data_IF_225071735426
#
_entry.id   IF_225071735426
#
_cell.length_a   1.000
_cell.length_b   1.000
_cell.length_c   1.000
_cell.angle_alpha   90.00
_cell.angle_beta   90.00
_cell.angle_gamma   90.00
#
_symmetry.space_group_name_H-M   'P 1'
#
loop_
_entity.id
_entity.type
_entity.pdbx_description
1 polymer ?
#
# COMPACT_ATOMS: atom_id res chain seq x y z
N UNK A 1 -22.78 -11.43 -8.60
CA UNK A 1 -22.73 -10.76 -10.27
C UNK A 1 -23.38 -9.79 -9.83
N UNK A 2 -24.61 -9.37 -8.83
CA UNK A 2 -25.03 -7.97 -9.11
C UNK A 2 -24.94 -7.14 -8.60
N UNK A 3 -23.81 -6.73 -7.86
CA UNK A 3 -23.54 -5.77 -7.10
C UNK A 3 -21.96 -4.89 -8.20
N UNK A 4 -21.67 -5.43 -8.98
CA UNK A 4 -20.35 -4.59 -9.94
C UNK A 4 -21.23 -3.75 -10.86
N UNK A 5 -22.53 -4.06 -11.52
CA UNK A 5 -23.56 -3.33 -12.15
C UNK A 5 -24.25 -2.50 -11.72
N UNK A 6 -24.05 -2.47 -10.03
CA UNK A 6 -24.72 -1.00 -9.58
C UNK A 6 -23.63 -0.29 -9.50
N UNK A 7 -22.17 -0.61 -9.25
CA UNK A 7 -21.02 0.40 -9.20
C UNK A 7 -20.91 1.06 -10.56
N UNK A 8 -21.21 0.47 -12.17
CA UNK A 8 -20.97 0.64 -13.40
C UNK A 8 -21.85 1.88 -13.65
N UNK A 9 -23.61 1.44 -12.91
CA UNK A 9 -24.22 2.46 -13.41
C UNK A 9 -24.16 3.98 -12.23
N UNK A 10 -23.31 4.35 -11.19
CA UNK A 10 -22.87 5.09 -10.75
C UNK A 10 -22.22 6.52 -11.08
N UNK A 11 -21.32 5.68 -12.31
CA UNK A 11 -20.45 6.90 -12.99
C UNK A 11 -20.68 6.98 -14.62
N UNK A 12 -22.17 7.06 -15.05
CA UNK A 12 -22.77 7.12 -15.88
C UNK A 12 -23.29 8.97 -15.87
N UNK A 13 -23.51 9.57 -15.31
CA UNK A 13 -24.67 11.16 -15.27
C UNK A 13 -23.30 12.08 -15.41
N UNK A 14 -21.98 12.10 -16.28
CA UNK A 14 -21.03 12.95 -16.59
C UNK A 14 -20.95 13.17 -18.22
N UNK A 15 -22.13 12.71 -18.86
CA UNK A 15 -22.06 12.50 -20.16
C UNK A 15 -23.08 13.35 -20.45
N UNK A 16 -24.20 13.98 -19.93
CA UNK A 16 -25.09 14.55 -20.52
C UNK A 16 -24.73 16.21 -20.62
N UNK A 17 -24.03 16.92 -21.32
CA UNK A 17 -24.44 18.24 -21.69
C UNK A 17 -25.61 18.82 -22.13
N UNK A 18 -26.05 20.24 -21.54
CA UNK A 18 -26.79 21.11 -22.25
C UNK A 18 -26.90 21.09 -23.45
N UNK A 19 -28.41 20.92 -23.79
CA UNK A 19 -28.78 20.93 -24.99
C UNK A 19 -29.07 21.91 -25.30
N UNK A 20 -28.12 22.45 -26.81
CA UNK A 20 -28.25 24.26 -26.96
C UNK A 20 -29.93 24.14 -27.88
N UNK A 21 -30.22 25.10 -27.69
CA UNK A 21 -31.50 25.25 -28.62
C UNK A 21 -31.42 26.19 -29.83
N UNK A 22 -31.69 26.38 -30.95
CA UNK A 22 -31.75 26.94 -31.99
C UNK A 22 -31.04 28.50 -32.03
N UNK A 23 -29.99 29.02 -32.40
CA UNK A 23 -30.42 30.15 -33.44
C UNK A 23 -30.24 31.74 -32.19
N UNK A 24 -29.17 32.23 -31.87
CA UNK A 24 -29.31 33.62 -31.75
C UNK A 24 -28.13 33.93 -32.29
N UNK A 25 -28.49 34.48 -33.24
CA UNK A 25 -27.01 35.22 -33.98
C UNK A 25 -26.85 36.09 -32.63
N UNK A 26 -26.06 36.41 -32.04
CA UNK A 26 -25.46 37.09 -30.99
C UNK A 26 -24.33 37.26 -32.07
N UNK A 27 -24.43 38.28 -32.49
CA UNK A 27 -22.93 39.07 -33.02
C UNK A 27 -21.88 39.57 -32.61
N UNK A 28 -21.37 38.31 -32.02
CA UNK A 28 -19.47 38.53 -31.20
C UNK A 28 -18.89 39.14 -31.69
N UNK A 29 -18.80 40.18 -31.30
CA UNK A 29 -17.25 40.83 -31.36
C UNK A 29 -16.18 40.02 -31.28
N UNK A 30 -16.08 39.27 -32.82
CA UNK A 30 -14.60 38.63 -33.04
C UNK A 30 -13.28 39.46 -32.15
N UNK A 31 -13.18 39.47 -30.65
CA UNK A 31 -12.11 39.64 -30.16
C UNK A 31 -11.08 38.90 -29.45
N UNK A 32 -10.04 39.34 -29.57
CA UNK A 32 -8.59 38.77 -29.00
C UNK A 32 -8.36 39.21 -27.30
N UNK A 33 -8.84 40.56 -27.21
CA UNK A 33 -9.05 41.65 -25.76
C UNK A 33 -8.72 40.34 -24.77
N UNK A 34 -9.63 39.88 -24.42
CA UNK A 34 -9.24 39.30 -23.18
C UNK A 34 -8.51 38.03 -23.11
N UNK A 35 -8.20 37.36 -23.95
CA UNK A 35 -7.64 36.27 -24.46
C UNK A 35 -6.05 37.02 -23.73
N UNK A 36 -5.63 38.08 -24.93
CA UNK A 36 -4.27 38.86 -24.63
C UNK A 36 -4.24 39.52 -22.94
N UNK A 37 -5.06 39.64 -22.96
CA UNK A 37 -5.23 40.19 -21.26
C UNK A 37 -4.61 39.32 -20.05
N UNK A 38 -5.46 37.53 -20.75
CA UNK A 38 -5.26 36.85 -19.57
C UNK A 38 -3.77 35.80 -19.92
N UNK A 39 -3.65 35.96 -20.90
CA UNK A 39 -1.89 35.06 -21.52
C UNK A 39 -0.89 36.20 -21.19
N UNK A 40 -1.54 37.81 -21.66
CA UNK A 40 -0.38 38.74 -20.63
C UNK A 40 0.49 38.83 -19.44
N UNK A 41 -0.61 38.61 -18.75
CA UNK A 41 -0.99 38.69 -17.15
C UNK A 41 0.19 37.22 -16.80
N UNK A 42 -0.17 35.97 -17.43
CA UNK A 42 0.78 34.99 -17.51
C UNK A 42 2.10 34.80 -18.03
N UNK A 43 2.58 36.32 -18.28
CA UNK A 43 4.16 36.35 -19.01
C UNK A 43 4.56 36.03 -20.64
N UNK A 44 3.32 35.63 -20.89
CA UNK A 44 3.31 35.55 -22.71
C UNK A 44 3.31 36.96 -23.29
N UNK A 45 4.24 36.96 -24.69
CA UNK A 45 4.40 38.23 -25.20
C UNK A 45 2.89 38.68 -26.31
N UNK A 46 2.88 39.95 -25.85
CA UNK A 46 1.37 40.90 -26.78
C UNK A 46 1.67 40.60 -28.08
N UNK A 47 3.08 40.72 -28.43
CA UNK A 47 3.23 40.51 -30.21
C UNK A 47 3.29 39.30 -30.88
N UNK A 48 3.06 38.07 -29.81
CA UNK A 48 2.52 36.45 -30.31
C UNK A 48 0.87 36.60 -30.01
N UNK A 49 0.67 37.16 -30.04
CA UNK A 49 -1.09 37.32 -30.04
C UNK A 49 -1.67 37.92 -30.62
N UNK A 50 -2.19 37.57 -31.71
CA UNK A 50 -3.62 38.04 -32.78
C UNK A 50 -4.28 39.34 -32.11
N UNK A 51 -4.49 40.47 -32.77
CA UNK A 51 -5.48 41.57 -31.78
C UNK A 51 -6.92 40.93 -32.25
N UNK A 52 -7.63 40.39 -33.27
CA UNK A 52 -8.44 39.69 -33.80
C UNK A 52 -8.22 38.01 -34.00
N UNK A 53 -9.56 36.91 -33.96
CA UNK A 53 -9.51 35.87 -34.14
C UNK A 53 -8.41 35.31 -36.00
N UNK A 54 -8.00 34.69 -35.89
CA UNK A 54 -7.33 34.01 -37.25
C UNK A 54 -7.80 32.92 -37.39
N UNK A 55 -7.54 32.05 -38.63
CA UNK A 55 -7.21 30.75 -39.18
C UNK A 55 -6.80 30.22 -38.00
N UNK A 56 -7.54 28.47 -37.41
CA UNK A 56 -6.84 27.68 -36.84
C UNK A 56 -6.25 26.39 -37.52
N UNK A 57 -6.17 26.20 -38.77
CA UNK A 57 -5.74 25.93 -39.60
C UNK A 57 -4.04 25.35 -39.18
N UNK A 58 -3.32 26.05 -38.15
CA UNK A 58 -1.79 26.28 -38.03
C UNK A 58 -1.60 25.10 -36.38
N UNK A 59 -2.93 25.03 -36.29
CA UNK A 59 -3.27 24.31 -34.72
C UNK A 59 -3.00 23.22 -34.84
N UNK A 60 -1.88 22.25 -33.67
CA UNK A 60 -2.10 20.73 -33.26
C UNK A 60 -2.84 20.02 -32.59
N UNK A 61 -3.08 20.89 -31.71
CA UNK A 61 -3.45 20.32 -30.61
C UNK A 61 -5.32 21.12 -30.13
N UNK A 62 -5.24 22.07 -30.30
CA UNK A 62 -6.55 23.25 -30.66
C UNK A 62 -7.37 22.82 -31.73
N UNK A 63 -8.95 22.46 -31.69
CA UNK A 63 -9.23 22.43 -32.73
C UNK A 63 -9.11 23.46 -34.03
N UNK A 64 -8.92 22.75 -34.88
CA UNK A 64 -8.90 23.78 -36.56
C UNK A 64 -9.90 24.91 -36.72
N UNK A 65 -10.29 25.98 -35.57
CA UNK A 65 -11.63 26.77 -35.92
C UNK A 65 -11.02 28.44 -35.67
N UNK A 66 -11.26 29.46 -35.86
CA UNK A 66 -10.80 30.75 -35.60
C UNK A 66 -10.56 30.22 -33.90
N UNK A 67 -9.30 31.20 -33.71
CA UNK A 67 -8.66 30.94 -33.01
C UNK A 67 -7.87 32.40 -32.76
N UNK A 68 -7.17 32.59 -31.39
CA UNK A 68 -6.66 33.94 -30.51
C UNK A 68 -5.32 33.35 -30.46
N UNK A 69 -4.87 31.93 -30.69
CA UNK A 69 -3.50 31.19 -30.40
C UNK A 69 -3.08 31.41 -31.70
N UNK A 70 -1.27 31.15 -31.77
CA UNK A 70 -0.40 31.06 -32.82
C UNK A 70 -0.14 29.56 -32.27
N UNK A 71 0.77 29.32 -33.36
CA UNK A 71 1.39 27.93 -33.20
C UNK A 71 2.41 27.68 -32.11
N UNK A 72 3.25 29.14 -31.79
CA UNK A 72 4.02 29.09 -31.03
C UNK A 72 3.66 29.33 -29.46
N UNK A 73 2.41 30.10 -29.10
CA UNK A 73 1.74 29.82 -28.20
C UNK A 73 1.28 28.53 -27.78
N UNK A 74 0.40 28.03 -29.10
CA UNK A 74 -0.34 26.85 -28.36
C UNK A 74 0.98 25.82 -27.84
N UNK A 75 2.07 25.59 -28.75
CA UNK A 75 3.27 25.16 -28.33
C UNK A 75 3.94 25.37 -26.33
N UNK A 76 4.02 26.80 -26.42
CA UNK A 76 4.31 27.17 -24.91
C UNK A 76 2.85 26.78 -24.05
N UNK A 77 2.02 27.15 -24.40
CA UNK A 77 0.84 26.38 -23.23
C UNK A 77 0.82 25.12 -22.99
N UNK A 78 0.94 24.48 -23.84
CA UNK A 78 1.16 22.94 -24.12
C UNK A 78 2.20 22.42 -23.33
N UNK A 79 3.77 22.91 -23.68
CA UNK A 79 4.82 22.56 -22.33
C UNK A 79 4.54 22.93 -20.95
N UNK A 80 3.65 24.41 -20.98
CA UNK A 80 3.77 24.84 -19.60
C UNK A 80 2.84 24.36 -18.63
N UNK A 81 1.20 23.62 -19.34
CA UNK A 81 0.34 22.77 -18.94
C UNK A 81 1.00 21.56 -18.42
N UNK A 82 1.92 20.71 -20.08
CA UNK A 82 2.59 19.34 -19.56
C UNK A 82 3.72 20.37 -17.94
N UNK A 83 4.24 20.48 -17.44
CA UNK A 83 5.06 20.86 -16.32
C UNK A 83 4.21 21.35 -15.23
N UNK A 84 3.43 21.85 -15.30
CA UNK A 84 2.52 22.08 -14.32
C UNK A 84 1.68 20.78 -13.73
N UNK A 85 1.69 19.91 -14.65
CA UNK A 85 0.62 18.95 -14.66
C UNK A 85 1.70 17.38 -13.72
N UNK A 86 2.65 18.04 -14.39
CA UNK A 86 4.00 16.94 -13.74
C UNK A 86 4.07 17.32 -12.60
N UNK A 87 4.28 18.47 -12.07
CA UNK A 87 4.63 18.57 -10.79
C UNK A 87 3.70 18.71 -9.54
N UNK A 88 2.42 19.26 -10.24
CA UNK A 88 0.75 18.81 -9.46
C UNK A 88 0.96 17.16 -9.11
N UNK A 89 1.55 16.43 -10.04
CA UNK A 89 0.72 14.81 -9.68
C UNK A 89 2.60 14.42 -8.72
N UNK A 90 3.55 14.84 -9.07
CA UNK A 90 4.83 14.37 -8.17
C UNK A 90 4.65 14.59 -6.91
N UNK A 91 3.72 16.43 -6.74
CA UNK A 91 4.01 16.59 -5.27
C UNK A 91 3.05 15.71 -4.58
N UNK A 92 1.64 15.86 -4.99
CA UNK A 92 0.81 14.74 -4.26
C UNK A 92 1.31 13.66 -4.28
N UNK A 93 2.03 12.97 -5.27
CA UNK A 93 2.10 11.52 -5.10
C UNK A 93 3.80 11.06 -4.36
N UNK A 94 4.80 12.13 -4.17
CA UNK A 94 5.68 12.04 -3.02
C UNK A 94 5.33 11.87 -1.98
N UNK A 95 4.09 13.07 -1.42
CA UNK A 95 3.05 12.74 -0.07
C UNK A 95 2.78 12.08 0.15
N UNK A 96 2.17 11.25 -0.80
CA UNK A 96 1.76 9.72 -0.51
C UNK A 96 3.06 8.78 -0.16
N UNK A 97 3.81 9.13 -0.86
CA UNK A 97 4.93 7.99 -0.64
C UNK A 97 5.67 7.96 1.08
N UNK A 98 5.83 9.10 1.00
CA UNK A 98 6.46 9.48 2.22
C UNK A 98 5.63 9.17 3.50
N UNK A 99 4.64 9.42 3.30
CA UNK A 99 3.12 8.89 4.15
C UNK A 99 2.88 7.58 4.52
N UNK A 100 2.95 6.62 3.83
CA UNK A 100 3.12 5.08 3.82
C UNK A 100 4.46 4.34 3.79
N UNK A 101 5.94 5.39 3.56
CA UNK A 101 6.89 4.81 4.50
C UNK A 101 6.86 5.75 6.04
N UNK A 102 6.13 6.33 6.26
CA UNK A 102 6.49 6.56 7.71
C UNK A 102 5.43 6.02 8.27
N UNK A 103 4.17 5.79 7.92
CA UNK A 103 3.74 4.95 8.56
C UNK A 103 4.24 3.18 8.79
N UNK A 104 4.63 2.74 7.70
CA UNK A 104 5.74 1.76 7.69
C UNK A 104 6.77 1.69 8.63
N UNK A 105 7.39 2.18 8.81
CA UNK A 105 8.31 2.32 10.10
C UNK A 105 8.41 2.55 11.77
N UNK A 106 6.48 3.82 11.52
CA UNK A 106 5.91 3.42 12.81
C UNK A 106 5.65 2.23 13.09
N UNK A 107 4.82 1.69 12.39
CA UNK A 107 4.26 0.56 13.02
C UNK A 107 5.39 -0.17 12.83
N UNK A 108 6.38 -0.72 12.00
CA UNK A 108 7.25 -1.55 12.60
C UNK A 108 8.22 -1.68 13.61
N UNK A 109 8.30 -0.44 14.30
CA UNK A 109 8.98 -0.45 15.12
C UNK A 109 8.38 -0.49 16.46
N UNK A 110 6.97 -0.10 16.25
CA UNK A 110 5.89 -0.34 17.66
C UNK A 110 5.79 -1.66 17.74
N UNK A 111 5.80 -2.36 16.87
CA UNK A 111 5.64 -4.33 16.42
C UNK A 111 6.43 -4.66 17.31
N UNK A 112 7.95 -4.69 17.08
CA UNK A 112 9.32 -5.03 17.31
C UNK A 112 9.69 -4.25 19.10
N UNK A 113 9.03 -3.42 19.27
CA UNK A 113 9.30 -2.94 20.32
C UNK A 113 8.22 -3.49 21.52
N UNK A 114 6.88 -3.61 21.02
CA UNK A 114 5.80 -4.43 21.42
C UNK A 114 6.61 -6.19 21.96
N UNK A 115 7.01 -7.03 20.91
CA UNK A 115 7.43 -8.04 21.10
C UNK A 115 8.75 -7.97 22.31
N UNK A 116 9.26 -7.08 22.27
CA UNK A 116 10.81 -6.97 23.10
C UNK A 116 10.24 -6.59 24.73
N UNK A 117 9.56 -5.59 25.04
CA UNK A 117 8.14 -5.15 25.96
C UNK A 117 7.68 -6.49 26.51
N UNK A 118 7.11 -7.41 25.77
CA UNK A 118 6.61 -8.69 26.17
C UNK A 118 7.54 -9.57 27.20
N UNK A 119 8.61 -9.81 26.16
CA UNK A 119 9.96 -10.00 26.59
C UNK A 119 10.46 -10.19 27.89
N UNK A 120 10.76 -8.37 28.12
CA UNK A 120 10.99 -7.45 29.51
C UNK A 120 9.91 -8.43 30.34
N UNK A 121 8.61 -8.41 30.06
CA UNK A 121 7.99 -8.04 31.30
C UNK A 121 7.85 -9.41 31.87
N UNK A 122 7.87 -10.66 30.43
CA UNK A 122 7.87 -11.71 30.67
C UNK A 122 8.88 -12.44 32.19
N UNK A 123 10.13 -11.93 31.54
CA UNK A 123 11.22 -12.12 32.40
C UNK A 123 11.21 -11.71 33.79
N UNK A 124 10.85 -10.60 34.08
CA UNK A 124 10.54 -10.28 35.36
C UNK A 124 9.57 -10.71 36.08
N UNK A 125 8.35 -11.29 35.82
CA UNK A 125 7.50 -11.76 36.22
C UNK A 125 8.05 -12.87 36.66
N UNK A 126 8.79 -13.95 35.56
CA UNK A 126 8.87 -15.10 35.39
C UNK A 126 9.87 -15.42 37.21
N UNK A 127 11.01 -13.90 36.81
CA UNK A 127 12.10 -14.25 37.75
C UNK A 127 11.61 -14.01 38.78
N UNK A 128 10.72 -12.81 39.13
CA UNK A 128 9.74 -13.04 40.46
C UNK A 128 9.22 -14.06 41.16
N UNK A 129 8.40 -15.00 40.53
CA UNK A 129 7.66 -16.15 40.85
C UNK A 129 8.53 -17.38 40.77
N UNK A 130 9.16 -17.55 39.83
CA UNK A 130 9.98 -19.07 40.20
C UNK A 130 11.44 -19.04 39.84
N UNK A 131 12.16 -17.43 40.81
CA UNK A 131 13.76 -17.34 40.59
C UNK A 131 14.66 -18.03 40.49
N UNK A 132 15.30 -19.16 40.72
CA UNK A 132 16.57 -19.67 40.45
C UNK A 132 16.02 -20.63 39.34
N UNK A 133 14.95 -21.08 39.49
CA UNK A 133 14.13 -21.72 38.59
C UNK A 133 14.02 -21.73 37.30
N UNK A 134 13.81 -20.67 37.18
CA UNK A 134 13.77 -19.74 35.81
C UNK A 134 14.83 -19.13 35.30
N UNK A 135 15.90 -18.54 36.00
CA UNK A 135 17.12 -18.69 35.36
C UNK A 135 18.13 -19.54 35.02
N UNK A 136 18.01 -20.79 35.96
CA UNK A 136 18.25 -21.94 34.81
C UNK A 136 17.81 -22.22 33.49
N UNK A 137 16.75 -21.48 33.33
CA UNK A 137 16.13 -21.79 31.93
C UNK A 137 15.52 -20.91 31.25
N UNK A 138 16.37 -20.09 31.01
CA UNK A 138 16.18 -18.48 30.65
C UNK A 138 16.07 -18.82 29.15
N UNK A 139 17.57 -19.12 28.37
CA UNK A 139 17.62 -19.36 27.04
C UNK A 139 16.42 -20.32 26.30
N UNK A 140 15.32 -20.87 27.13
CA UNK A 140 14.44 -21.49 26.30
C UNK A 140 13.24 -20.07 26.12
N UNK A 141 12.89 -19.31 26.99
CA UNK A 141 12.21 -18.17 26.81
C UNK A 141 12.79 -17.20 25.63
N UNK A 142 14.10 -16.83 26.09
CA UNK A 142 14.52 -15.66 25.08
C UNK A 142 14.75 -16.51 23.50
N UNK A 143 14.93 -17.89 23.42
CA UNK A 143 15.22 -18.24 22.01
C UNK A 143 13.72 -18.42 21.50
N UNK A 144 12.49 -18.55 22.31
CA UNK A 144 11.20 -18.37 21.46
C UNK A 144 10.99 -17.04 21.23
N UNK A 145 11.24 -15.51 21.85
CA UNK A 145 11.15 -14.39 21.43
C UNK A 145 12.29 -14.30 20.05
N UNK A 146 13.46 -14.41 20.11
CA UNK A 146 14.09 -14.86 19.10
C UNK A 146 13.49 -15.57 17.70
N UNK A 147 12.90 -16.21 17.67
CA UNK A 147 12.00 -17.14 16.51
C UNK A 147 10.84 -15.65 16.36
N UNK A 148 10.23 -15.07 17.44
CA UNK A 148 9.14 -14.68 17.22
C UNK A 148 9.61 -13.09 16.30
N UNK A 149 10.65 -12.66 16.86
CA UNK A 149 11.39 -11.50 16.04
C UNK A 149 11.87 -11.84 14.32
N UNK A 150 12.28 -13.05 14.54
CA UNK A 150 12.84 -13.28 13.08
C UNK A 150 11.54 -13.72 12.63
N UNK A 151 10.55 -14.56 12.93
CA UNK A 151 9.50 -14.71 11.81
C UNK A 151 9.05 -13.49 11.41
N UNK A 152 9.11 -12.54 12.01
CA UNK A 152 8.08 -11.12 11.41
C UNK A 152 8.99 -10.43 10.46
N UNK A 153 10.74 -10.76 10.90
CA UNK A 153 11.45 -9.94 9.89
C UNK A 153 11.78 -10.67 9.11
N UNK A 154 12.16 -12.04 8.62
CA UNK A 154 12.56 -12.75 7.76
C UNK A 154 11.95 -13.09 6.82
N UNK A 155 10.39 -13.22 6.66
CA UNK A 155 9.08 -13.14 5.58
C UNK A 155 7.92 -14.01 6.35
N UNK A 156 8.10 -14.57 7.24
CA UNK A 156 6.92 -15.48 7.93
C UNK A 156 7.06 -16.88 8.05
N UNK A 157 7.69 -17.53 7.95
CA UNK A 157 8.28 -19.14 7.99
C UNK A 157 8.61 -19.15 9.41
N UNK A 158 7.86 -20.85 10.09
CA UNK A 158 8.67 -21.46 10.91
C UNK A 158 8.00 -21.18 12.27
N UNK A 159 6.84 -19.95 12.52
CA UNK A 159 6.36 -19.56 13.81
C UNK A 159 5.52 -20.91 14.52
N UNK A 160 4.49 -21.88 13.41
CA UNK A 160 3.95 -22.81 14.05
C UNK A 160 5.14 -23.98 15.08
N UNK A 161 6.04 -24.05 14.30
CA UNK A 161 7.30 -25.01 14.53
C UNK A 161 8.08 -24.71 15.63
N UNK A 162 7.72 -23.26 15.59
CA UNK A 162 9.18 -22.61 16.91
C UNK A 162 8.29 -22.62 18.30
N UNK A 163 6.70 -21.92 18.04
CA UNK A 163 5.89 -22.65 19.32
C UNK A 163 5.63 -24.04 19.93
N UNK A 164 5.23 -24.96 19.11
CA UNK A 164 5.62 -26.62 18.84
C UNK A 164 6.75 -26.92 19.55
N UNK A 165 7.76 -26.73 19.22
CA UNK A 165 9.25 -26.68 19.90
C UNK A 165 9.49 -26.19 21.26
N UNK A 166 8.69 -24.74 21.42
CA UNK A 166 9.21 -24.33 22.96
C UNK A 166 8.57 -24.73 24.03
N UNK A 167 7.25 -25.34 23.04
CA UNK A 167 6.12 -26.57 24.82
C UNK A 167 6.98 -27.63 24.76
N UNK A 168 7.70 -28.36 23.60
CA UNK A 168 8.44 -29.19 23.63
C UNK A 168 9.46 -29.49 24.60
N UNK A 169 10.27 -28.50 24.73
CA UNK A 169 11.70 -28.50 25.17
C UNK A 169 10.95 -28.03 26.76
N UNK A 170 9.65 -26.97 26.78
CA UNK A 170 9.74 -26.31 28.30
C UNK A 170 9.19 -28.03 29.45
N UNK A 171 8.64 -28.56 28.31
CA UNK A 171 7.78 -29.90 29.02
C UNK A 171 9.31 -31.29 29.29
N UNK A 172 10.42 -31.46 28.12
CA UNK A 172 11.12 -31.88 28.51
C UNK A 172 11.89 -31.38 30.06
N UNK A 173 12.00 -30.03 30.14
CA UNK A 173 12.59 -29.44 31.14
C UNK A 173 11.72 -29.80 32.64
N UNK A 174 10.74 -29.27 32.36
CA UNK A 174 9.62 -29.20 33.68
C UNK A 174 9.06 -30.85 34.25
N UNK A 175 9.34 -31.53 33.39
CA UNK A 175 8.37 -32.74 33.71
C UNK A 175 9.49 -33.68 34.74
N UNK A 176 11.14 -33.47 34.70
CA UNK A 176 11.43 -34.10 36.10
C UNK A 176 11.98 -33.04 36.75
N UNK A 177 11.73 -31.97 37.33
CA UNK A 177 11.66 -31.43 38.28
C UNK A 177 10.00 -31.56 39.37
N UNK A 178 9.69 -31.81 38.48
CA UNK A 178 8.31 -32.47 39.12
C UNK A 178 8.24 -33.51 39.92
N UNK A 179 8.94 -34.64 39.04
CA UNK A 179 9.33 -35.43 39.70
C UNK A 179 10.81 -36.23 39.91
N UNK A 180 11.42 -35.28 41.05
CA UNK A 180 12.88 -35.44 41.37
C UNK A 180 12.82 -37.19 42.02
N UNK A 181 11.86 -38.14 42.17
CA UNK A 181 11.98 -39.09 42.63
C UNK A 181 12.69 -40.54 41.59
N UNK A 182 12.40 -39.84 40.52
CA UNK A 182 12.48 -40.58 39.23
C UNK A 182 13.30 -39.83 38.06
N UNK A 183 14.69 -40.93 37.39
CA UNK A 183 15.80 -40.39 36.49
C UNK A 183 14.93 -41.03 35.32
N UNK A 184 14.65 -40.04 34.37
CA UNK A 184 13.79 -40.32 32.94
C UNK A 184 14.97 -40.46 31.91
N UNK A 185 15.23 -41.48 31.01
CA UNK A 185 15.97 -41.25 29.99
C UNK A 185 15.42 -40.46 28.72
N UNK A 186 16.48 -39.85 27.92
CA UNK A 186 16.05 -38.99 26.52
C UNK A 186 14.94 -39.85 26.04
N UNK A 187 15.19 -40.76 25.80
CA UNK A 187 13.92 -41.50 24.89
C UNK A 187 12.94 -41.86 25.67
N UNK A 188 12.52 -41.56 27.15
CA UNK A 188 11.26 -41.23 27.72
C UNK A 188 10.77 -39.92 27.44
N UNK A 189 11.53 -38.98 27.64
CA UNK A 189 11.18 -37.40 27.55
C UNK A 189 10.45 -37.01 26.00
N UNK A 190 11.13 -37.61 24.95
CA UNK A 190 11.30 -37.36 23.67
C UNK A 190 9.73 -38.38 23.23
N UNK A 191 9.55 -39.50 24.09
CA UNK A 191 8.21 -39.83 23.55
C UNK A 191 6.99 -38.98 24.37
N UNK A 192 7.54 -38.54 25.93
CA UNK A 192 6.65 -37.52 26.37
C UNK A 192 6.15 -36.37 25.63
N UNK A 193 6.91 -36.05 25.40
CA UNK A 193 6.97 -34.72 23.86
C UNK A 193 6.02 -34.83 23.03
N UNK A 194 6.46 -35.94 22.19
CA UNK A 194 5.72 -36.55 21.07
C UNK A 194 4.05 -36.91 21.59
N UNK A 195 4.21 -37.18 22.64
CA UNK A 195 2.61 -37.52 22.93
C UNK A 195 2.25 -36.36 23.67
N UNK A 196 2.80 -35.78 24.09
CA UNK A 196 2.31 -34.00 24.13
C UNK A 196 1.66 -33.07 23.21
N UNK A 197 2.82 -33.38 21.96
CA UNK A 197 2.38 -32.37 20.64
C UNK A 197 1.18 -33.34 19.68
N UNK A 198 0.86 -34.35 20.11
CA UNK A 198 0.44 -35.36 18.94
C UNK A 198 -1.12 -34.94 19.15
N UNK A 199 -2.42 -34.57 17.84
CA UNK A 199 -3.42 -34.30 17.76
C UNK A 199 -4.83 -35.12 18.33
N UNK A 200 -4.14 -35.93 18.80
CA UNK A 200 -5.13 -37.06 19.49
C UNK A 200 -5.54 -36.53 20.76
N UNK A 201 -5.36 -35.33 21.44
CA UNK A 201 -5.08 -34.91 23.24
C UNK A 201 -4.84 -35.86 23.73
N UNK A 202 -4.01 -36.55 23.65
CA UNK A 202 -3.89 -37.69 24.41
C UNK A 202 -3.19 -37.65 26.21
N UNK A 203 -2.17 -36.19 25.70
CA UNK A 203 -1.78 -35.66 27.03
C UNK A 203 -1.71 -34.30 26.83
N UNK A 204 -2.09 -33.67 27.66
CA UNK A 204 -2.20 -31.84 27.84
C UNK A 204 -2.02 -31.31 29.13
N UNK A 205 -0.16 -31.65 29.31
CA UNK A 205 0.54 -31.07 30.29
C UNK A 205 0.12 -30.00 30.79
N UNK A 206 0.16 -28.75 29.93
CA UNK A 206 0.02 -27.76 30.01
C UNK A 206 -1.79 -27.01 29.84
N UNK A 207 -2.70 -28.01 29.85
CA UNK A 207 -3.99 -27.92 29.42
C UNK A 207 -3.65 -27.45 27.82
N UNK A 208 -4.93 -26.33 27.84
CA UNK A 208 -5.22 -25.48 26.58
C UNK A 208 -4.06 -24.59 26.08
N UNK A 209 -3.09 -23.70 27.21
CA UNK A 209 -2.60 -22.90 27.08
C UNK A 209 -1.18 -23.00 25.88
N UNK A 210 -0.94 -24.23 25.26
CA UNK A 210 -0.21 -23.90 24.19
C UNK A 210 -1.68 -23.92 22.78
N UNK A 211 -2.56 -24.34 22.61
CA UNK A 211 -3.41 -24.07 21.83
C UNK A 211 -3.87 -22.30 21.61
N UNK A 212 -4.19 -22.11 22.85
CA UNK A 212 -4.26 -20.69 22.97
C UNK A 212 -3.43 -19.58 22.90
N UNK A 213 -2.05 -19.77 22.90
CA UNK A 213 -0.62 -18.99 22.73
C UNK A 213 -0.77 -19.06 21.05
N UNK A 214 -1.02 -20.28 20.82
CA UNK A 214 -0.38 -20.67 19.23
C UNK A 214 -1.85 -19.73 18.47
N UNK A 215 -2.84 -20.03 18.59
CA UNK A 215 -4.27 -19.45 17.85
C UNK A 215 -3.50 -17.46 18.45
N UNK A 216 -3.85 -17.03 19.14
CA UNK A 216 -3.56 -15.44 19.40
C UNK A 216 -2.25 -15.12 18.92
N UNK A 217 -1.02 -15.82 18.73
CA UNK A 217 0.14 -15.49 18.54
C UNK A 217 0.21 -15.06 16.96
N UNK A 218 -0.30 -16.55 16.23
CA UNK A 218 0.04 -16.57 14.84
C UNK A 218 -1.02 -15.81 13.76
N UNK A 219 -2.34 -15.56 14.48
CA UNK A 219 -3.07 -14.24 14.10
C UNK A 219 -2.65 -13.00 13.86
N UNK A 220 -2.05 -12.70 15.23
CA UNK A 220 -0.92 -11.40 16.08
C UNK A 220 0.05 -11.23 14.31
N UNK A 221 1.00 -12.28 14.78
CA UNK A 221 1.83 -12.07 13.69
C UNK A 221 1.44 -12.14 12.23
N UNK A 222 0.87 -12.68 11.78
CA UNK A 222 0.58 -12.79 10.78
C UNK A 222 -0.40 -11.51 9.58
N UNK A 223 -0.81 -10.98 11.28
CA UNK A 223 -1.73 -9.62 10.78
C UNK A 223 -1.10 -8.53 10.32
N UNK A 224 0.27 -8.41 11.27
CA UNK A 224 0.87 -7.52 11.54
C UNK A 224 2.13 -7.37 10.05
N UNK A 225 2.18 -9.31 9.61
CA UNK A 225 3.11 -9.13 8.79
C UNK A 225 2.63 -8.41 7.36
N UNK A 226 1.31 -8.70 7.18
CA UNK A 226 0.58 -8.37 6.19
C UNK A 226 0.44 -6.96 6.25
N UNK A 227 0.13 -6.37 7.07
CA UNK A 227 0.14 -4.66 7.36
C UNK A 227 1.37 -4.05 7.68
N UNK A 228 1.91 -4.39 7.30
CA UNK A 228 3.72 -4.00 7.05
C UNK A 228 4.14 -4.04 5.54
N UNK A 229 3.85 -5.22 5.06
CA UNK A 229 4.00 -5.72 3.92
C UNK A 229 3.15 -4.78 2.69
N UNK A 230 1.58 -4.72 3.30
CA UNK A 230 1.24 -3.66 2.36
C UNK A 230 1.00 -2.50 2.51
N UNK A 231 1.68 -1.61 3.36
CA UNK A 231 2.40 -0.81 3.41
C UNK A 231 3.43 -0.25 2.93
N UNK A 232 4.41 -1.04 2.26
CA UNK A 232 5.26 -1.61 1.59
C UNK A 232 5.23 -1.80 -0.07
N UNK A 233 4.50 -2.64 -0.07
CA UNK A 233 3.49 -2.82 -1.35
C UNK A 233 2.63 -1.64 -1.79
N UNK A 234 2.21 -0.66 -0.77
CA UNK A 234 1.42 0.28 -1.31
C UNK A 234 2.42 1.43 -1.88
N UNK A 235 3.05 1.97 -1.02
CA UNK A 235 4.52 2.72 -1.59
C UNK A 235 5.27 2.27 -2.92
N UNK A 236 5.57 1.15 -2.90
CA UNK A 236 6.09 0.86 -4.18
C UNK A 236 4.69 1.24 -5.27
N UNK A 237 3.81 0.82 -5.37
CA UNK A 237 2.64 0.84 -6.50
C UNK A 237 2.50 2.38 -6.68
N UNK A 238 2.69 3.66 -5.45
CA UNK A 238 2.20 4.76 -5.90
C UNK A 238 3.53 5.43 -6.80
N UNK A 239 4.58 4.96 -6.32
CA UNK A 239 6.29 5.30 -6.80
C UNK A 239 6.20 4.78 -8.40
N UNK A 240 5.72 3.60 -8.79
CA UNK A 240 5.75 3.65 -10.04
C UNK A 240 4.24 4.32 -11.01
N UNK A 241 3.11 3.87 -10.52
CA UNK A 241 2.29 4.92 -11.07
C UNK A 241 2.92 6.26 -11.23
N UNK A 242 3.40 7.18 -10.68
CA UNK A 242 4.30 8.38 -10.50
C UNK A 242 5.24 8.25 -11.69
N UNK A 243 5.76 7.27 -12.24
CA UNK A 243 6.64 7.14 -13.45
C UNK A 243 6.09 7.15 -14.60
N UNK A 244 5.01 6.24 -14.23
CA UNK A 244 4.24 6.04 -15.47
C UNK A 244 2.97 7.09 -15.83
N UNK A 245 2.44 8.39 -15.23
CA UNK A 245 1.89 9.28 -14.84
C UNK A 245 3.14 10.17 -16.16
N UNK A 246 4.35 10.44 -16.34
CA UNK A 246 4.98 11.23 -17.09
C UNK A 246 4.70 10.53 -18.26
N UNK A 247 4.99 9.43 -18.51
CA UNK A 247 5.14 8.81 -20.29
C UNK A 247 3.04 8.84 -20.93
N UNK A 248 2.66 8.91 -20.16
CA UNK A 248 1.06 9.45 -20.69
C UNK A 248 0.73 10.24 -21.34
N UNK A 249 1.37 11.54 -20.50
CA UNK A 249 1.23 12.93 -21.23
C UNK A 249 1.84 12.93 -22.75
N UNK A 250 2.98 12.28 -22.96
CA UNK A 250 3.42 12.31 -24.03
C UNK A 250 3.08 11.71 -25.00
N UNK A 251 2.23 10.45 -24.55
CA UNK A 251 1.00 9.66 -25.38
C UNK A 251 0.14 10.43 -25.94
N UNK A 252 -1.00 10.87 -25.24
CA UNK A 252 -2.21 11.53 -25.21
C UNK A 252 -1.93 12.89 -26.12
N UNK A 253 -1.21 13.85 -25.86
CA UNK A 253 -1.43 15.09 -26.46
C UNK A 253 0.02 14.77 -27.88
N UNK A 254 0.87 13.91 -28.31
CA UNK A 254 1.26 13.74 -29.01
C UNK A 254 0.75 12.61 -30.70
N UNK A 255 -0.49 12.14 -30.08
CA UNK A 255 -1.16 11.46 -31.25
C UNK A 255 -2.55 12.20 -31.67
N UNK A 256 -2.48 13.03 -33.03
CA UNK A 256 -4.09 13.61 -33.04
C UNK A 256 -4.98 12.36 -33.04
N UNK A 257 -5.99 12.54 -32.34
CA UNK A 257 -7.32 11.92 -32.14
C UNK A 257 -7.63 11.55 -33.49
N UNK A 258 -7.73 10.34 -33.75
CA UNK A 258 -8.63 9.77 -35.28
C UNK A 258 -10.06 9.90 -34.45
N UNK A 259 -10.17 10.64 -35.04
CA UNK A 259 -11.93 11.28 -35.25
C UNK A 259 -12.66 9.91 -36.39
N UNK A 260 -12.79 9.18 -35.91
CA UNK A 260 -13.54 8.00 -36.58
C UNK A 260 -13.32 6.14 -35.57
N UNK A 261 -13.87 6.53 -34.34
CA UNK A 261 -14.76 5.27 -34.05
C UNK A 261 -15.75 4.76 -34.50
N UNK A 262 -16.74 4.86 -36.11
CA UNK A 262 -17.73 4.25 -36.12
C UNK A 262 -17.39 2.80 -35.73
N UNK A 263 -18.80 2.38 -34.97
CA UNK A 263 -18.97 0.45 -34.83
C UNK A 263 -19.43 0.67 -36.19
N UNK A 264 -18.46 -0.21 -36.37
CA UNK A 264 -19.47 -1.50 -37.81
C UNK A 264 -20.43 -1.94 -37.10
N UNK A 265 -21.48 -2.41 -37.51
CA UNK A 265 -22.67 -3.21 -37.43
C UNK A 265 -22.05 -5.08 -37.59
N UNK A 266 -22.52 -5.25 -36.44
CA UNK A 266 -22.07 -7.11 -36.36
C UNK A 266 -22.93 -7.39 -37.87
N UNK A 267 -22.47 -8.12 -38.78
CA UNK A 267 -23.55 -9.30 -39.51
C UNK A 267 -23.25 -10.30 -38.65
#
# INVERSE_FOLDING_TARGET
MSRLRTLLLLLLPLCLGPSLGPGSEAKVTRSCTETRQILGSRGYSLSLLPPAPISGEHLRICPQEYTCCSSEVEERLNWDTEATFRGLVEKSGSFLVHTLAALHRKFNGAFLEMISSAEHSLALLFHRSYGQLYSQHTPLFTGLFTRLRDYYEKSGEGLDDALVDFWAQLLEKMFPLLHPEYNFSPDYLFCITRLAASADDSLKPFGDSPHRLRLQVTRAMVAALAFVQGLETGKDVVNEVLKMVSCFWLRRFRAPFPLSWQPSPLG
#
